data_IF_025314048193
#
_entry.id   IF_025314048193
#
_cell.length_a   1.000
_cell.length_b   1.000
_cell.length_c   1.000
_cell.angle_alpha   90.00
_cell.angle_beta   90.00
_cell.angle_gamma   90.00
#
_symmetry.space_group_name_H-M   'P 1'
#
loop_
_entity.id
_entity.type
_entity.pdbx_description
1 polymer ?
#
# COMPACT_ATOMS: atom_id res chain seq x y z
N UNK A 1 12.60 0.06 4.89
CA UNK A 1 11.52 -0.42 5.00
C UNK A 1 10.89 -1.59 4.82
N UNK A 2 10.59 -1.83 6.07
CA UNK A 2 9.80 -3.27 6.56
C UNK A 2 9.05 -4.03 5.77
N UNK A 3 7.61 -3.75 5.19
CA UNK A 3 6.81 -3.63 4.13
C UNK A 3 7.60 -3.85 2.74
N UNK A 4 8.26 -3.32 2.38
CA UNK A 4 9.07 -3.43 1.03
C UNK A 4 10.65 -4.13 1.35
N UNK A 5 10.82 -4.82 2.29
CA UNK A 5 12.54 -5.36 2.36
C UNK A 5 12.34 -6.70 1.74
N UNK A 6 11.40 -7.02 1.09
CA UNK A 6 11.67 -8.42 0.03
C UNK A 6 11.29 -9.50 0.94
N UNK A 7 10.80 -9.55 2.41
CA UNK A 7 10.19 -10.86 3.48
C UNK A 7 8.50 -10.52 3.65
N UNK A 8 8.13 -12.03 3.14
CA UNK A 8 6.87 -11.65 3.75
C UNK A 8 6.24 -12.64 4.59
N UNK A 9 6.47 -12.06 5.56
CA UNK A 9 6.19 -12.78 7.18
C UNK A 9 4.88 -11.73 7.84
N UNK A 10 3.95 -12.67 8.00
CA UNK A 10 2.86 -12.38 8.39
C UNK A 10 2.89 -12.00 10.18
N UNK A 11 3.85 -12.11 10.77
CA UNK A 11 3.73 -12.01 12.34
C UNK A 11 4.82 -10.87 12.98
N UNK A 12 3.96 -10.35 13.93
CA UNK A 12 4.82 -9.02 14.37
C UNK A 12 6.22 -9.55 14.98
N UNK A 13 6.23 -10.13 15.28
CA UNK A 13 7.57 -10.60 15.77
C UNK A 13 8.44 -10.51 15.21
N UNK A 14 8.13 -10.88 13.40
CA UNK A 14 9.62 -10.97 12.18
C UNK A 14 10.08 -10.17 12.09
N UNK A 15 9.76 -9.01 12.82
CA UNK A 15 10.69 -7.85 12.45
C UNK A 15 10.45 -7.28 10.89
N UNK A 16 9.18 -8.00 10.22
CA UNK A 16 8.95 -7.35 8.56
C UNK A 16 8.08 -6.58 8.33
N UNK A 17 6.89 -6.16 9.02
CA UNK A 17 5.83 -5.36 9.08
C UNK A 17 6.12 -4.03 9.38
N UNK A 18 5.47 -3.22 8.58
CA UNK A 18 4.86 -1.96 9.04
C UNK A 18 4.20 -1.43 9.81
N UNK A 19 4.34 -0.89 11.10
CA UNK A 19 3.02 -0.35 12.33
C UNK A 19 3.43 0.65 12.65
N UNK A 20 1.72 1.54 12.10
CA UNK A 20 1.91 3.01 12.39
C UNK A 20 1.52 3.11 13.99
N UNK A 21 1.61 4.50 14.50
CA UNK A 21 0.93 4.74 15.92
C UNK A 21 -0.44 4.20 15.86
N UNK A 22 -1.37 4.16 16.94
CA UNK A 22 -2.79 4.23 16.53
C UNK A 22 -3.61 6.08 16.01
N UNK A 23 -4.50 6.66 15.29
CA UNK A 23 -4.59 7.46 15.03
C UNK A 23 -5.48 7.14 13.49
N UNK A 24 -6.20 8.32 12.76
CA UNK A 24 -6.67 8.60 12.54
C UNK A 24 -6.22 8.57 10.64
N UNK A 25 -6.69 8.52 9.72
CA UNK A 25 -5.96 8.32 8.17
C UNK A 25 -4.26 7.93 8.62
N UNK A 26 -4.22 6.64 9.04
CA UNK A 26 -2.58 6.27 8.87
C UNK A 26 -2.48 5.76 7.75
N UNK A 27 -1.20 6.38 7.13
CA UNK A 27 -0.55 5.84 5.46
C UNK A 27 0.21 5.17 5.70
N UNK A 28 0.99 4.65 4.56
CA UNK A 28 2.25 4.01 4.30
C UNK A 28 2.43 4.31 2.70
N UNK A 29 3.62 5.36 2.59
CA UNK A 29 3.80 5.72 0.89
C UNK A 29 5.41 5.36 0.94
N UNK A 30 5.40 4.87 -0.41
CA UNK A 30 6.30 4.56 -1.06
C UNK A 30 7.30 4.68 -2.51
N UNK A 31 8.05 5.56 -2.35
CA UNK A 31 8.18 6.04 -3.82
C UNK A 31 9.12 4.78 -4.75
N UNK A 32 8.69 5.20 -5.92
CA UNK A 32 9.41 3.99 -6.84
C UNK A 32 10.79 4.12 -6.91
N UNK A 33 11.37 3.66 -7.25
CA UNK A 33 12.93 3.37 -7.85
C UNK A 33 13.13 4.57 -9.33
N UNK A 34 12.24 3.04 -10.34
CA UNK A 34 11.99 3.46 -11.82
C UNK A 34 10.83 3.95 -11.79
N UNK A 35 10.59 4.53 -12.60
CA UNK A 35 9.20 4.87 -13.31
C UNK A 35 9.12 3.46 -14.31
N UNK A 36 7.68 3.30 -14.57
CA UNK A 36 7.10 2.19 -15.07
C UNK A 36 5.54 1.43 -14.98
N UNK A 37 5.40 0.91 -15.54
CA UNK A 37 3.72 0.44 -15.73
C UNK A 37 3.51 -0.60 -14.37
N UNK A 38 2.41 -0.28 -13.72
CA UNK A 38 1.73 -1.27 -12.54
C UNK A 38 1.10 -2.18 -12.90
N UNK A 39 1.09 -2.78 -12.93
CA UNK A 39 0.04 -4.21 -13.27
C UNK A 39 -1.08 -4.41 -12.35
N UNK A 40 -0.32 -4.37 -10.99
CA UNK A 40 -1.12 -5.23 -9.81
C UNK A 40 -0.37 -4.18 -8.48
N UNK A 41 -0.85 -4.52 -7.42
CA UNK A 41 -0.01 -3.84 -5.86
C UNK A 41 -0.85 -5.39 -4.98
N UNK A 42 0.40 -6.22 -4.66
CA UNK A 42 0.10 -7.35 -3.55
C UNK A 42 0.59 -6.59 -1.82
N UNK A 43 -0.40 -6.43 -1.11
CA UNK A 43 -0.48 -6.31 0.16
C UNK A 43 -0.82 -7.50 1.37
N UNK A 44 -0.08 -8.05 1.69
CA UNK A 44 0.39 -8.98 2.77
C UNK A 44 0.23 -8.59 4.20
N UNK A 45 -1.48 -9.20 4.72
CA UNK A 45 -1.87 -9.03 5.65
C UNK A 45 -1.00 -9.19 7.22
N UNK A 46 -1.12 -8.60 8.23
CA UNK A 46 -0.78 -9.01 9.20
C UNK A 46 -1.61 -10.48 9.67
N UNK A 47 -0.89 -11.82 10.20
CA UNK A 47 -2.11 -13.14 11.12
C UNK A 47 -1.49 -13.57 12.15
N UNK A 48 -0.73 -13.01 13.05
CA UNK A 48 -1.00 -13.20 14.69
C UNK A 48 -2.29 -13.42 14.56
N UNK A 49 -2.43 -13.49 15.69
CA UNK A 49 -3.99 -13.86 16.09
C UNK A 49 -4.95 -12.84 16.80
N UNK A 50 -4.32 -11.44 16.57
CA UNK A 50 -4.91 -10.81 16.80
C UNK A 50 -4.81 -9.69 15.12
N UNK A 51 -6.33 -8.50 14.98
CA UNK A 51 -5.54 -7.23 13.97
C UNK A 51 -5.99 -7.37 12.91
N UNK A 52 -6.08 -8.66 12.69
CA UNK A 52 -6.08 -8.88 10.78
C UNK A 52 -7.12 -8.00 10.23
N UNK A 53 -7.82 -7.68 10.91
CA UNK A 53 -9.17 -6.84 10.49
C UNK A 53 -8.96 -5.08 10.80
N UNK A 54 -7.59 -5.25 11.09
CA UNK A 54 -7.53 -3.47 11.33
C UNK A 54 -7.38 -3.13 9.63
N UNK A 55 -7.03 -3.72 8.66
CA UNK A 55 -6.71 -3.43 7.25
C UNK A 55 -7.79 -3.21 6.54
N UNK A 56 -9.28 -3.55 7.25
CA UNK A 56 -10.17 -3.20 7.00
C UNK A 56 -10.79 -1.98 6.84
N UNK A 57 -11.13 -1.38 5.67
CA UNK A 57 -11.67 -0.05 4.77
C UNK A 57 -10.34 0.71 4.30
N UNK A 58 -9.20 0.04 4.62
CA UNK A 58 -7.93 0.73 4.20
C UNK A 58 -7.88 0.79 2.33
N UNK A 59 -7.35 1.62 1.16
CA UNK A 59 -7.43 2.04 -0.01
C UNK A 59 -5.90 1.44 -0.77
N UNK A 60 -5.51 1.57 -1.93
CA UNK A 60 -4.32 1.27 -2.19
C UNK A 60 -4.51 2.59 -3.52
N UNK A 61 -3.51 3.52 -3.06
CA UNK A 61 -2.94 4.49 -4.22
C UNK A 61 -2.12 4.72 -5.15
N UNK A 62 -2.05 4.57 -6.31
CA UNK A 62 -0.74 5.06 -7.15
C UNK A 62 -0.96 6.79 -7.31
N UNK A 63 -0.46 7.26 -7.06
CA UNK A 63 0.30 9.04 -7.36
C UNK A 63 1.21 9.00 -8.07
N UNK A 64 1.07 10.67 -9.10
CA UNK A 64 1.78 10.29 -9.95
C UNK A 64 2.36 11.77 -9.53
N UNK A 65 3.36 12.84 -9.83
CA UNK A 65 3.91 14.05 -9.98
C UNK A 65 3.61 14.73 -11.07
N UNK A 66 2.31 15.48 -11.57
CA UNK A 66 2.70 16.58 -11.96
C UNK A 66 2.62 18.05 -11.95
N UNK A 67 3.90 18.24 -13.14
CA UNK A 67 4.31 19.61 -13.13
C UNK A 67 3.01 20.49 -13.44
N UNK A 68 2.96 21.60 -12.41
CA UNK A 68 2.64 22.98 -12.17
C UNK A 68 3.02 24.07 -12.89
N UNK A 69 2.85 25.09 -13.66
CA UNK A 69 3.53 26.08 -13.25
C UNK A 69 3.86 27.01 -12.36
N UNK A 70 3.24 26.48 -11.15
CA UNK A 70 4.04 27.24 -9.64
C UNK A 70 4.72 25.98 -9.14
N UNK A 71 4.73 24.92 -9.56
CA UNK A 71 5.40 23.35 -8.77
C UNK A 71 4.21 22.65 -8.90
N UNK A 72 5.14 21.46 -9.12
CA UNK A 72 3.98 20.15 -9.34
C UNK A 72 3.63 19.70 -8.09
N UNK A 73 2.21 18.87 -8.14
CA UNK A 73 1.46 18.36 -7.24
C UNK A 73 1.63 16.70 -7.20
N UNK A 74 1.88 16.02 -6.44
CA UNK A 74 1.21 14.50 -6.24
C UNK A 74 -0.26 14.22 -6.47
N UNK A 75 -0.54 13.55 -7.43
CA UNK A 75 -1.72 13.56 -7.74
C UNK A 75 -2.20 11.90 -7.50
N UNK A 76 -3.63 11.59 -7.24
CA UNK A 76 -4.18 10.27 -7.45
C UNK A 76 -4.17 9.90 -9.07
N UNK A 77 -3.34 8.96 -9.70
CA UNK A 77 -3.96 8.38 -10.84
C UNK A 77 -4.64 7.61 -10.60
N UNK A 78 -4.27 6.62 -9.59
CA UNK A 78 -5.60 5.53 -9.84
C UNK A 78 -5.49 4.91 -8.35
N UNK A 79 -6.97 4.75 -8.38
CA UNK A 79 -7.50 3.84 -6.95
C UNK A 79 -7.59 2.67 -6.72
N UNK A 80 -7.60 1.65 -5.69
CA UNK A 80 -8.67 0.44 -5.80
C UNK A 80 -9.67 1.14 -4.63
N UNK A 81 -11.19 -0.07 -5.15
CA UNK A 81 -11.67 -0.26 -3.88
C UNK A 81 -11.52 -0.11 -2.34
N UNK A 82 -12.30 0.15 -1.42
CA UNK A 82 -11.52 0.00 0.17
C UNK A 82 -11.87 -1.47 0.25
N UNK A 83 -10.50 -1.86 1.18
CA UNK A 83 -10.43 -3.17 1.63
C UNK A 83 -12.02 -3.38 2.41
N UNK A 84 -13.20 -4.47 2.33
CA UNK A 84 -14.33 -4.82 2.80
C UNK A 84 -14.32 -4.99 4.47
N UNK A 85 -13.73 -6.61 4.40
CA UNK A 85 -13.14 -7.10 5.40
C UNK A 85 -11.83 -7.87 5.26
N UNK A 86 -11.26 -7.62 6.31
CA UNK A 86 -9.48 -8.23 6.10
C UNK A 86 -9.57 -9.16 7.16
N UNK A 87 -10.65 -9.76 7.94
CA UNK A 87 -9.93 -10.42 9.01
C UNK A 87 -10.33 -11.91 8.87
N UNK A 88 -9.02 -12.29 9.39
CA UNK A 88 -8.00 -13.92 8.41
C UNK A 88 -7.66 -13.96 7.23
N UNK A 89 -7.70 -12.65 6.52
CA UNK A 89 -7.37 -12.50 5.16
C UNK A 89 -5.95 -11.93 4.75
N UNK A 90 -5.17 -12.65 4.22
CA UNK A 90 -3.76 -13.05 4.50
C UNK A 90 -3.34 -11.76 3.18
N UNK A 91 -3.41 -12.02 2.24
CA UNK A 91 -3.60 -11.35 1.06
C UNK A 91 -4.52 -10.81 -0.02
N UNK A 92 -4.33 -9.49 -0.26
CA UNK A 92 -5.24 -8.53 -1.31
C UNK A 92 -4.63 -8.15 -2.40
N UNK A 93 -5.36 -8.41 -4.02
CA UNK A 93 -4.32 -8.31 -5.03
C UNK A 93 -4.76 -7.06 -5.64
N UNK A 94 -4.62 -5.78 -6.04
CA UNK A 94 -5.38 -5.00 -6.15
C UNK A 94 -4.80 -4.94 -7.96
N UNK A 95 -5.94 -5.08 -9.29
CA UNK A 95 -5.12 -4.71 -10.10
C UNK A 95 -4.89 -3.44 -10.90
N UNK A 96 -3.92 -2.98 -11.46
CA UNK A 96 -4.17 -1.47 -11.66
C UNK A 96 -3.82 -1.93 -13.41
N UNK A 97 -3.83 -2.72 -14.00
CA UNK A 97 -4.00 -3.01 -15.39
C UNK A 97 -2.97 -2.45 -15.82
N UNK A 98 -1.55 -1.81 -15.40
CA UNK A 98 -0.41 -1.46 -16.86
C UNK A 98 -0.86 0.44 -16.19
N UNK A 99 -1.05 1.12 -15.23
CA UNK A 99 -1.07 2.26 -14.88
C UNK A 99 0.50 2.95 -14.73
N UNK A 100 0.50 3.87 -15.55
CA UNK A 100 1.73 4.69 -15.48
C UNK A 100 2.04 5.09 -14.43
N UNK A 101 3.22 4.97 -13.55
CA UNK A 101 3.47 5.30 -11.87
C UNK A 101 5.31 6.10 -13.01
N UNK A 102 5.54 7.22 -12.66
CA UNK A 102 6.81 7.87 -13.08
C UNK A 102 7.37 8.26 -11.35
N UNK A 103 8.70 7.98 -10.94
CA UNK A 103 9.48 8.05 -10.01
C UNK A 103 9.91 9.61 -9.74
#
# INVERSE_FOLDING_TARGET
>A
YRAIDGKIKPYITDNSMFHSCSGYGELMMVKFKNSGSVDYVDVYNRMDSCCSARLSGATVELLDYVDGNEGGELVVVASSPPIGDSTEIWRFRFPFNGVQARA
#
